data_IF_311166173771
#
_entry.id   IF_311166173771
#
_cell.length_a   1.000
_cell.length_b   1.000
_cell.length_c   1.000
_cell.angle_alpha   90.00
_cell.angle_beta   90.00
_cell.angle_gamma   90.00
#
_symmetry.space_group_name_H-M   'P 1'
#
loop_
_entity.id
_entity.type
_entity.pdbx_description
1 polymer ?
#
# COMPACT_ATOMS: atom_id res chain seq x y z
N UNK A 1 -12.95 -37.83 56.77
CA UNK A 1 -12.53 -36.57 56.53
C UNK A 1 -11.78 -36.28 55.35
N UNK A 2 -12.43 -36.11 54.35
CA UNK A 2 -10.99 -34.91 53.42
C UNK A 2 -11.73 -35.00 51.68
N UNK A 3 -13.07 -33.71 52.02
CA UNK A 3 -13.61 -33.23 50.75
C UNK A 3 -12.58 -32.68 49.88
N UNK A 4 -11.94 -33.28 48.62
CA UNK A 4 -10.82 -32.62 47.66
C UNK A 4 -12.16 -31.13 46.73
N UNK A 5 -11.98 -30.04 46.67
CA UNK A 5 -12.90 -29.14 46.13
C UNK A 5 -11.90 -29.29 44.69
N UNK A 6 -13.04 -29.33 43.82
CA UNK A 6 -12.39 -28.61 42.19
C UNK A 6 -12.50 -27.24 41.92
N UNK A 7 -11.26 -26.78 42.16
CA UNK A 7 -11.11 -25.43 41.57
C UNK A 7 -11.31 -25.08 39.78
N UNK A 8 -12.36 -24.70 39.13
CA UNK A 8 -12.27 -24.51 37.64
C UNK A 8 -12.03 -23.04 37.73
N UNK A 9 -10.40 -22.76 37.19
CA UNK A 9 -10.16 -21.57 36.41
C UNK A 9 -10.66 -21.43 35.33
N UNK A 10 -11.76 -20.43 34.91
CA UNK A 10 -12.05 -19.56 34.10
C UNK A 10 -11.20 -19.19 33.11
N UNK A 11 -10.56 -19.51 32.14
CA UNK A 11 -9.47 -18.43 31.12
C UNK A 11 -10.74 -17.53 30.07
N UNK A 12 -10.37 -16.58 30.84
CA UNK A 12 -11.21 -15.52 30.11
C UNK A 12 -10.22 -15.16 28.94
N UNK A 13 -10.58 -15.07 27.41
CA UNK A 13 -10.39 -14.65 26.50
C UNK A 13 -10.17 -13.64 26.20
N UNK A 14 -9.46 -12.70 25.89
CA UNK A 14 -9.73 -11.18 25.75
C UNK A 14 -10.13 -10.96 23.71
N UNK A 15 -11.35 -10.68 23.77
CA UNK A 15 -12.19 -10.51 22.85
C UNK A 15 -12.08 -9.02 22.22
N UNK A 16 -11.46 -8.07 23.24
CA UNK A 16 -12.13 -6.82 23.03
C UNK A 16 -10.49 -5.97 22.11
N UNK A 17 -9.97 -6.92 22.05
CA UNK A 17 -8.37 -5.74 21.30
C UNK A 17 -8.70 -5.96 19.78
N UNK A 18 -9.21 -6.90 19.48
CA UNK A 18 -9.62 -6.73 17.80
C UNK A 18 -11.38 -5.23 17.01
N UNK A 19 -11.86 -5.69 18.09
CA UNK A 19 -13.26 -4.62 17.96
C UNK A 19 -12.56 -2.87 18.27
N UNK A 20 -11.77 -2.78 18.89
CA UNK A 20 -11.25 -1.98 19.23
C UNK A 20 -10.46 -0.40 17.89
N UNK A 21 -9.14 -1.84 17.30
CA UNK A 21 -8.88 -1.37 15.86
C UNK A 21 -9.51 -1.11 14.78
N UNK A 22 -10.20 -2.37 14.68
CA UNK A 22 -11.70 -2.03 13.69
C UNK A 22 -12.15 -1.13 13.34
N UNK A 23 -12.38 -0.46 14.82
CA UNK A 23 -13.13 0.74 14.41
C UNK A 23 -12.31 2.07 14.30
N UNK A 24 -11.24 2.34 14.80
CA UNK A 24 -10.37 3.09 14.42
C UNK A 24 -9.85 3.40 13.05
N UNK A 25 -9.88 2.36 12.05
CA UNK A 25 -9.46 2.13 10.83
C UNK A 25 -10.47 2.10 9.85
N UNK A 26 -12.15 1.98 10.55
CA UNK A 26 -12.68 2.46 9.79
C UNK A 26 -12.63 4.32 8.90
N UNK A 27 -12.52 5.12 9.46
CA UNK A 27 -12.09 6.62 8.11
C UNK A 27 -11.71 6.09 7.80
N UNK A 28 -10.19 5.66 7.39
CA UNK A 28 -9.56 5.11 6.69
C UNK A 28 -9.63 4.39 5.54
N UNK A 29 -10.30 3.39 5.69
CA UNK A 29 -11.05 2.35 4.47
C UNK A 29 -12.34 3.06 4.04
N UNK A 30 -12.82 4.14 4.78
CA UNK A 30 -14.19 4.60 4.29
C UNK A 30 -13.44 5.68 2.93
N UNK A 31 -12.27 6.74 3.53
CA UNK A 31 -11.65 7.23 2.33
C UNK A 31 -11.30 6.75 1.38
N UNK A 32 -10.54 5.69 1.37
CA UNK A 32 -10.20 4.76 0.60
C UNK A 32 -10.85 4.30 -0.30
N UNK A 33 -11.99 3.68 0.02
CA UNK A 33 -13.12 3.82 -1.08
C UNK A 33 -14.12 4.56 -1.10
N UNK A 34 -14.12 5.77 -0.94
CA UNK A 34 -15.10 7.07 -1.58
C UNK A 34 -14.15 7.74 -2.28
N UNK A 35 -12.81 8.30 -1.83
CA UNK A 35 -11.98 9.43 -2.29
C UNK A 35 -10.67 8.55 -3.17
N UNK A 36 -10.54 7.23 -3.11
CA UNK A 36 -9.47 6.92 -3.82
C UNK A 36 -9.74 5.73 -4.86
N UNK A 37 -10.95 5.19 -4.55
CA UNK A 37 -11.21 3.85 -5.39
C UNK A 37 -11.94 4.30 -6.90
N UNK A 38 -12.54 5.64 -6.82
CA UNK A 38 -13.71 6.45 -8.17
C UNK A 38 -12.40 6.42 -8.65
N UNK A 39 -10.95 7.12 -8.73
CA UNK A 39 -9.81 7.28 -9.91
C UNK A 39 -9.25 6.11 -9.97
N UNK A 40 -9.36 5.07 -9.84
CA UNK A 40 -7.97 3.72 -9.68
C UNK A 40 -8.47 3.31 -11.38
N UNK A 41 -9.66 3.50 -12.04
CA UNK A 41 -10.15 3.43 -13.13
C UNK A 41 -9.48 3.95 -14.85
N UNK A 42 -8.77 5.59 -14.22
CA UNK A 42 -8.69 6.41 -15.02
C UNK A 42 -7.45 5.58 -16.03
N UNK A 43 -7.74 5.95 -16.73
CA UNK A 43 -6.96 5.60 -18.12
C UNK A 43 -5.22 5.23 -17.63
N UNK A 44 -4.59 6.81 -17.11
CA UNK A 44 -3.39 6.88 -16.80
C UNK A 44 -2.90 5.86 -15.79
N UNK A 45 -3.84 5.62 -14.90
CA UNK A 45 -3.34 4.26 -13.87
C UNK A 45 -3.24 2.92 -14.68
N UNK A 46 -4.70 2.57 -15.47
CA UNK A 46 -4.93 1.49 -16.19
C UNK A 46 -3.81 1.15 -17.26
N UNK A 47 -3.54 1.87 -18.12
CA UNK A 47 -2.12 2.34 -19.48
C UNK A 47 -1.05 1.53 -18.25
N UNK A 48 -0.47 2.28 -17.75
CA UNK A 48 0.63 2.40 -17.24
C UNK A 48 1.32 0.86 -16.50
N UNK A 49 -0.05 0.77 -15.60
CA UNK A 49 0.37 -0.82 -14.92
C UNK A 49 0.23 -1.93 -15.89
N UNK A 50 -1.00 -2.08 -17.00
CA UNK A 50 -0.59 -2.84 -18.18
C UNK A 50 0.86 -2.90 -19.14
N UNK A 51 1.27 -1.47 -19.20
CA UNK A 51 2.73 -1.46 -19.81
C UNK A 51 3.88 -1.85 -19.19
N UNK A 52 3.93 -1.76 -17.65
CA UNK A 52 4.79 -2.46 -17.03
C UNK A 52 4.64 -3.98 -17.29
N UNK A 53 3.42 -4.12 -16.50
CA UNK A 53 3.05 -6.16 -16.64
C UNK A 53 3.32 -6.52 -17.67
N UNK A 54 3.66 -5.81 -19.22
CA UNK A 54 3.88 -6.09 -20.65
C UNK A 54 5.51 -6.22 -20.40
N UNK A 55 6.01 -4.85 -19.86
CA UNK A 55 7.29 -5.26 -20.25
C UNK A 55 8.40 -6.48 -19.03
N UNK A 56 7.36 -6.56 -17.79
CA UNK A 56 7.90 -7.06 -16.97
C UNK A 56 7.72 -8.75 -16.96
N UNK A 57 7.15 -8.80 -17.89
CA UNK A 57 6.28 -10.19 -17.93
C UNK A 57 7.42 -11.49 -17.97
N UNK A 58 8.85 -11.23 -18.05
CA UNK A 58 9.26 -12.26 -18.31
C UNK A 58 11.05 -12.01 -17.07
N UNK A 59 10.50 -11.24 -16.44
CA UNK A 59 11.36 -11.25 -14.72
C UNK A 59 11.25 -12.05 -13.99
N UNK A 60 12.29 -12.50 -13.70
CA UNK A 60 12.59 -13.56 -12.74
C UNK A 60 12.95 -12.75 -11.44
N UNK A 61 12.59 -13.76 -10.22
CA UNK A 61 12.82 -13.08 -9.03
C UNK A 61 14.13 -12.63 -8.55
N UNK A 62 15.59 -12.85 -9.59
CA UNK A 62 17.10 -12.50 -9.15
C UNK A 62 16.96 -10.81 -9.98
N UNK A 63 16.00 -10.66 -11.64
CA UNK A 63 15.88 -9.37 -11.82
C UNK A 63 15.54 -8.30 -11.10
N UNK A 64 13.91 -8.90 -10.41
CA UNK A 64 13.41 -8.15 -9.51
C UNK A 64 14.46 -7.82 -8.30
N UNK A 65 15.07 -8.46 -7.81
CA UNK A 65 16.36 -8.24 -6.80
C UNK A 65 17.08 -6.91 -7.25
N UNK A 66 17.88 -7.17 -8.41
CA UNK A 66 18.42 -6.58 -9.08
C UNK A 66 17.96 -4.98 -9.35
N UNK A 67 17.05 -4.77 -9.87
CA UNK A 67 16.07 -3.49 -9.85
C UNK A 67 16.07 -2.99 -8.13
N UNK A 68 15.16 -3.75 -7.54
CA UNK A 68 15.84 -3.35 -5.96
C UNK A 68 16.31 -2.55 -5.27
N UNK A 69 17.74 -3.37 -5.77
CA UNK A 69 19.12 -3.14 -5.28
C UNK A 69 19.80 -2.01 -5.58
N UNK A 70 19.35 -2.04 -6.73
CA UNK A 70 19.76 -1.17 -7.99
C UNK A 70 18.58 0.68 -7.23
N UNK A 71 17.60 0.25 -6.93
CA UNK A 71 16.75 1.56 -6.38
C UNK A 71 17.38 2.39 -5.00
N UNK A 72 17.40 1.27 -4.19
CA UNK A 72 18.17 1.62 -2.54
C UNK A 72 19.54 2.27 -2.98
N UNK A 73 20.50 1.45 -3.94
CA UNK A 73 21.74 2.06 -4.18
C UNK A 73 21.74 3.95 -4.72
N UNK A 74 20.28 3.89 -5.49
CA UNK A 74 20.20 5.50 -5.92
C UNK A 74 19.27 6.54 -4.85
N UNK A 75 18.76 6.15 -3.25
CA UNK A 75 18.03 6.20 -2.37
C UNK A 75 19.23 7.25 -1.31
N UNK A 76 20.16 6.46 -1.55
CA UNK A 76 21.51 6.85 -0.59
C UNK A 76 22.78 7.68 -1.16
N UNK A 77 22.38 7.33 -2.68
CA UNK A 77 23.55 7.40 -3.47
C UNK A 77 23.43 9.19 -4.47
N UNK A 78 24.41 9.37 -5.36
CA UNK A 78 24.21 10.68 -5.95
C UNK A 78 23.24 10.31 -7.20
N UNK A 79 23.24 8.97 -7.72
CA UNK A 79 22.16 8.85 -9.11
C UNK A 79 21.48 8.35 -8.89
N UNK A 80 20.14 9.52 -9.07
CA UNK A 80 18.70 8.76 -9.14
C UNK A 80 17.90 8.67 -10.71
N UNK A 81 18.92 8.27 -11.45
CA UNK A 81 18.89 7.59 -12.81
C UNK A 81 17.15 7.24 -12.54
N UNK A 82 16.46 6.10 -12.06
CA UNK A 82 15.57 5.16 -12.11
C UNK A 82 14.75 5.52 -11.50
N UNK A 83 15.08 6.25 -9.88
CA UNK A 83 14.14 7.24 -9.45
C UNK A 83 13.55 8.18 -10.30
N UNK A 84 14.27 9.24 -10.67
CA UNK A 84 13.85 10.35 -11.36
C UNK A 84 12.68 9.77 -12.59
N UNK A 85 13.52 8.45 -13.71
CA UNK A 85 12.25 7.98 -14.28
C UNK A 85 11.14 7.47 -14.14
N UNK A 86 10.89 7.15 -12.44
CA UNK A 86 9.95 6.65 -12.00
C UNK A 86 8.67 7.30 -11.29
N UNK A 87 9.67 8.67 -10.71
CA UNK A 87 9.04 10.09 -10.53
C UNK A 87 8.36 10.99 -11.61
N UNK A 88 9.44 11.02 -12.73
CA UNK A 88 8.96 11.82 -13.77
C UNK A 88 7.67 11.02 -14.57
N UNK A 89 7.52 9.80 -14.44
CA UNK A 89 6.43 10.09 -15.95
C UNK A 89 4.93 10.22 -15.60
N UNK A 90 3.71 9.86 -16.38
CA UNK A 90 2.79 10.07 -16.14
C UNK A 90 2.07 9.97 -15.41
N UNK A 91 2.26 8.80 -15.08
CA UNK A 91 1.37 8.03 -13.51
C UNK A 91 1.95 8.72 -12.30
N UNK A 92 3.14 9.01 -12.05
CA UNK A 92 3.54 9.38 -10.94
C UNK A 92 2.91 11.11 -10.74
N UNK A 93 3.35 11.61 -11.76
CA UNK A 93 2.23 13.14 -12.12
C UNK A 93 0.99 13.39 -11.39
N UNK A 94 0.38 12.10 -11.73
CA UNK A 94 -0.68 12.09 -11.45
C UNK A 94 -1.49 11.92 -10.26
N UNK A 95 -0.22 11.01 -9.41
CA UNK A 95 -0.16 10.74 -8.04
C UNK A 95 -0.11 11.74 -7.16
N UNK A 96 1.25 12.48 -7.75
CA UNK A 96 1.14 13.81 -7.18
C UNK A 96 0.33 14.97 -7.07
N UNK A 97 0.00 15.09 -7.97
CA UNK A 97 -1.49 15.99 -8.03
C UNK A 97 -2.67 15.60 -7.50
N UNK A 98 -3.13 13.88 -7.05
CA UNK A 98 -3.81 13.38 -6.33
C UNK A 98 -3.33 13.87 -4.65
N UNK A 99 -2.15 13.63 -4.44
CA UNK A 99 -1.74 13.86 -3.14
C UNK A 99 -1.76 15.15 -2.49
N UNK A 100 -1.20 16.23 -3.75
CA UNK A 100 -1.69 18.15 -3.73
C UNK A 100 -2.87 18.65 -3.17
N UNK A 101 -3.94 17.55 -4.08
CA UNK A 101 -5.64 18.15 -3.54
C UNK A 101 -6.08 17.51 -2.55
N UNK A 102 -5.20 16.55 -1.64
CA UNK A 102 -6.06 15.58 -0.61
C UNK A 102 -5.91 16.86 0.58
N UNK A 103 -5.48 17.77 0.45
CA UNK A 103 -5.26 18.74 1.77
C UNK A 103 -4.48 18.38 3.07
N UNK A 104 -3.49 17.28 2.34
CA UNK A 104 -2.30 16.52 3.45
C UNK A 104 -3.18 15.49 3.80
N UNK A 105 -4.72 15.01 3.45
CA UNK A 105 -4.74 13.87 3.71
C UNK A 105 -4.05 12.62 3.73
N UNK A 106 -3.04 12.72 2.17
CA UNK A 106 -2.29 11.91 1.73
C UNK A 106 -0.81 12.52 2.00
N UNK A 107 -0.46 11.20 2.83
CA UNK A 107 1.25 11.63 3.01
C UNK A 107 1.94 10.88 1.92
N UNK A 108 1.62 10.05 1.08
CA UNK A 108 2.37 9.49 0.14
C UNK A 108 1.58 7.96 -0.63
N UNK A 109 1.88 8.22 -2.04
CA UNK A 109 0.86 7.24 -2.64
C UNK A 109 1.67 6.52 -3.97
N UNK A 110 1.84 4.96 -4.12
CA UNK A 110 2.80 4.79 -4.83
C UNK A 110 1.72 3.56 -5.83
N UNK A 111 1.91 3.40 -6.81
CA UNK A 111 0.98 2.30 -7.49
C UNK A 111 1.72 1.03 -7.75
N UNK A 112 1.55 -0.45 -7.59
CA UNK A 112 2.41 -1.33 -8.24
C UNK A 112 2.04 -2.55 -8.70
N UNK A 113 2.56 -2.84 -9.72
CA UNK A 113 2.30 -3.87 -11.02
C UNK A 113 2.20 -5.34 -10.02
N UNK A 114 1.93 -6.10 -11.17
CA UNK A 114 1.50 -7.48 -10.61
C UNK A 114 2.69 -8.79 -9.69
N UNK A 115 3.98 -7.76 -10.04
CA UNK A 115 4.93 -8.73 -9.65
C UNK A 115 5.24 -7.52 -8.02
N UNK A 116 4.27 -6.23 -7.78
CA UNK A 116 5.02 -5.80 -6.60
C UNK A 116 5.65 -4.54 -6.82
N UNK A 117 6.41 -4.08 -8.76
CA UNK A 117 7.58 -3.22 -8.78
C UNK A 117 6.37 -1.97 -8.75
N UNK A 118 7.15 -1.00 -7.69
CA UNK A 118 6.51 0.71 -8.20
C UNK A 118 6.13 0.62 -9.85
N UNK A 119 5.20 0.89 -10.56
CA UNK A 119 4.77 2.00 -11.85
C UNK A 119 4.96 3.05 -11.61
N UNK A 120 4.51 3.57 -10.38
CA UNK A 120 4.30 5.23 -10.43
C UNK A 120 4.15 5.39 -8.89
N UNK A 121 4.72 6.53 -8.12
CA UNK A 121 4.83 7.26 -6.97
C UNK A 121 4.65 8.82 -6.74
N UNK A 122 4.58 9.68 -5.60
CA UNK A 122 4.03 10.76 -5.46
C UNK A 122 5.41 11.18 -4.86
N UNK A 123 5.74 10.21 -4.20
CA UNK A 123 7.59 10.49 -3.28
C UNK A 123 7.95 9.12 -3.30
N UNK A 124 9.22 8.99 -3.33
CA UNK A 124 10.07 7.84 -3.66
C UNK A 124 9.80 6.87 -2.46
N UNK A 125 9.25 5.70 -2.48
CA UNK A 125 9.91 4.84 -1.53
C UNK A 125 11.31 4.30 -1.08
N UNK A 126 11.41 3.84 -0.26
CA UNK A 126 12.86 3.30 0.53
C UNK A 126 13.35 2.37 -0.63
N UNK A 127 12.18 0.88 -1.12
CA UNK A 127 12.88 0.64 -1.64
C UNK A 127 11.70 0.60 -3.18
N UNK A 128 12.20 -0.52 -4.33
CA UNK A 128 11.14 -0.59 -5.38
C UNK A 128 10.37 -1.74 -5.58
N UNK A 129 10.87 -2.79 -5.26
CA UNK A 129 9.86 -3.92 -5.29
C UNK A 129 8.91 -3.82 -3.49
N UNK A 130 7.69 -4.50 -3.96
CA UNK A 130 6.99 -4.24 -2.74
C UNK A 130 6.15 -5.60 -2.43
N UNK A 131 6.31 -6.28 -3.29
CA UNK A 131 5.33 -7.68 -3.37
C UNK A 131 5.73 -8.37 -2.52
N UNK A 132 6.79 -8.69 -1.38
CA UNK A 132 7.07 -9.16 -0.49
C UNK A 132 5.99 -8.90 0.70
N UNK A 133 5.63 -7.43 0.79
CA UNK A 133 5.18 -6.41 1.54
C UNK A 133 3.89 -7.14 1.48
N UNK A 134 3.52 -6.89 3.39
CA UNK A 134 1.73 -6.92 3.56
C UNK A 134 0.45 -6.49 3.62
N UNK A 135 1.29 -5.51 2.35
CA UNK A 135 0.20 -4.29 1.96
C UNK A 135 0.04 -5.12 0.00
N UNK A 136 0.75 -5.37 -0.25
CA UNK A 136 0.82 -5.95 -1.34
C UNK A 136 0.20 -7.35 -1.32
N UNK A 137 0.75 -8.51 -0.66
CA UNK A 137 0.07 -9.75 -0.33
C UNK A 137 -1.29 -9.84 0.10
N UNK A 138 -1.65 -8.98 0.88
CA UNK A 138 -3.33 -8.51 1.58
C UNK A 138 -4.01 -8.03 1.00
N UNK A 139 -3.72 -7.24 -0.02
CA UNK A 139 -4.54 -6.19 -1.13
C UNK A 139 -4.52 -7.02 -2.17
N UNK A 140 -3.50 -7.15 -3.29
CA UNK A 140 -3.69 -7.53 -4.71
C UNK A 140 -3.60 -9.30 -4.75
N UNK A 141 -2.55 -9.52 -3.78
CA UNK A 141 -2.76 -11.34 -3.21
C UNK A 141 -3.90 -11.73 -2.95
N UNK A 142 -4.85 -11.25 -2.52
CA UNK A 142 -6.25 -11.31 -1.95
C UNK A 142 -6.85 -11.01 -2.84
N UNK A 143 -6.59 -11.04 -3.87
CA UNK A 143 -7.86 -10.63 -5.22
C UNK A 143 -8.21 -9.39 -5.51
N UNK A 144 -9.25 -9.95 -6.19
CA UNK A 144 -10.05 -8.33 -6.88
C UNK A 144 -10.84 -7.63 -5.66
N UNK A 145 -11.01 -6.45 -5.53
CA UNK A 145 -11.70 -5.77 -4.63
C UNK A 145 -10.93 -5.54 -2.82
N UNK A 146 -10.19 -6.09 -3.08
CA UNK A 146 -9.33 -6.24 -1.73
C UNK A 146 -9.19 -5.10 -1.22
N UNK A 147 -9.33 -4.71 -0.29
CA UNK A 147 -8.71 -3.35 0.78
C UNK A 147 -8.02 -3.85 1.86
N UNK A 148 -7.03 -3.71 2.42
CA UNK A 148 -6.12 -3.88 3.27
C UNK A 148 -5.80 -2.43 4.16
N UNK A 149 -6.27 -2.16 5.10
CA UNK A 149 -5.68 -1.50 6.13
C UNK A 149 -4.48 -1.86 7.08
N UNK A 150 -3.66 -0.99 7.19
CA UNK A 150 -2.68 -1.74 7.61
C UNK A 150 -2.38 -0.74 9.21
N UNK A 151 -2.06 -1.11 10.11
CA UNK A 151 -2.32 -0.38 11.76
C UNK A 151 -1.38 0.85 11.51
N UNK A 152 -2.05 1.81 12.77
CA UNK A 152 -1.60 3.08 12.78
C UNK A 152 -0.47 3.43 13.42
N UNK A 153 0.35 3.99 12.70
CA UNK A 153 1.91 4.26 13.36
C UNK A 153 2.05 5.80 13.39
N UNK A 154 2.99 5.72 14.66
CA UNK A 154 3.21 7.23 14.63
C UNK A 154 4.39 7.45 13.75
N UNK A 155 4.67 8.90 12.66
CA UNK A 155 5.82 8.95 12.24
C UNK A 155 6.80 9.84 13.07
N UNK A 156 8.14 9.28 13.18
CA UNK A 156 8.82 10.36 13.61
C UNK A 156 9.19 11.34 13.39
N UNK A 157 9.89 11.77 12.64
CA UNK A 157 9.68 13.16 11.77
C UNK A 157 8.37 14.07 12.62
N UNK A 158 7.67 13.72 11.91
CA UNK A 158 6.27 14.83 11.95
C UNK A 158 5.49 14.65 13.36
N UNK A 159 5.73 13.06 13.66
CA UNK A 159 4.21 13.33 15.27
C UNK A 159 3.18 12.64 14.82
N UNK A 160 2.49 12.82 13.29
CA UNK A 160 2.00 12.74 12.96
C UNK A 160 1.30 10.98 12.69
N UNK A 161 -0.06 10.72 13.16
CA UNK A 161 -0.16 9.70 12.69
C UNK A 161 -1.02 9.29 11.61
N UNK A 162 -0.29 7.86 11.00
CA UNK A 162 -0.63 7.22 9.45
C UNK A 162 -0.89 5.91 9.38
N UNK A 163 -1.19 5.50 8.99
CA UNK A 163 -1.36 4.29 8.01
C UNK A 163 -1.50 4.16 7.15
N UNK A 164 -1.47 2.53 5.98
CA UNK A 164 -1.40 2.50 4.88
C UNK A 164 -2.17 1.71 4.34
N UNK A 165 -3.13 2.34 3.15
CA UNK A 165 -4.10 1.51 3.06
C UNK A 165 -4.02 1.08 1.51
N UNK A 166 -3.76 -0.20 1.24
CA UNK A 166 -4.07 -0.60 -0.25
C UNK A 166 -4.93 -1.27 -0.74
N UNK A 167 -5.43 -1.19 -2.31
CA UNK A 167 -6.14 -1.92 -3.11
C UNK A 167 -6.02 -2.37 -4.43
N UNK A 168 -6.78 -3.43 -4.31
CA UNK A 168 -6.13 -4.22 -5.75
C UNK A 168 -7.14 -3.44 -6.66
N UNK A 169 -6.43 -3.34 -8.07
CA UNK A 169 -6.12 -2.69 -9.05
C UNK A 169 -7.00 -3.53 -10.05
N UNK A 170 -8.03 -3.78 -10.59
CA UNK A 170 -8.29 -4.29 -11.88
C UNK A 170 -8.31 -3.77 -12.92
N UNK A 171 -8.15 -4.27 -13.82
CA UNK A 171 -8.84 -3.87 -15.48
C UNK A 171 -10.11 -3.71 -15.96
N UNK A 172 -10.59 -2.89 -16.56
CA UNK A 172 -11.68 -3.37 -17.20
C UNK A 172 -13.10 -4.39 -17.44
N UNK A 173 -12.21 -5.35 -17.54
CA UNK A 173 -12.51 -6.93 -17.41
C UNK A 173 -12.80 -7.70 -15.77
N UNK A 174 -12.38 -6.85 -15.37
CA UNK A 174 -12.29 -7.13 -13.55
C UNK A 174 -11.06 -8.24 -13.64
N UNK A 175 -9.94 -7.75 -14.06
CA UNK A 175 -8.88 -8.74 -13.89
C UNK A 175 -8.11 -7.96 -12.71
N UNK A 176 -7.55 -8.46 -11.67
CA UNK A 176 -6.39 -8.09 -11.05
C UNK A 176 -4.99 -7.63 -12.02
N UNK A 177 -4.87 -6.66 -11.79
CA UNK A 177 -3.18 -5.99 -12.42
C UNK A 177 -2.35 -5.46 -11.92
N UNK A 178 -2.65 -5.38 -10.70
CA UNK A 178 -1.51 -4.85 -9.90
C UNK A 178 -2.18 -4.37 -8.32
N UNK A 179 -1.85 -3.38 -7.77
CA UNK A 179 -2.61 -2.73 -6.18
C UNK A 179 -2.28 -1.09 -6.25
N UNK A 180 -2.41 -0.25 -5.84
CA UNK A 180 -2.53 1.08 -5.12
C UNK A 180 -2.23 1.14 -3.32
N UNK A 181 -0.87 1.73 -3.04
CA UNK A 181 -1.23 1.76 -1.86
C UNK A 181 -1.40 3.87 -1.57
N UNK A 182 -2.10 3.91 -0.27
CA UNK A 182 -1.69 5.71 0.09
C UNK A 182 -1.52 5.24 1.52
N UNK A 183 -0.52 6.12 1.81
CA UNK A 183 -0.35 6.77 3.08
C UNK A 183 -1.22 7.46 3.66
N UNK A 184 -2.13 7.52 5.09
CA UNK A 184 -3.24 8.77 4.98
C UNK A 184 -2.72 8.89 6.59
N UNK A 185 -2.52 10.12 6.73
CA UNK A 185 -2.24 10.81 7.87
C UNK A 185 -3.82 10.91 9.05
N UNK A 186 -3.79 10.09 9.45
CA UNK A 186 -5.17 9.99 10.10
C UNK A 186 -5.59 11.05 11.04
N UNK A 187 -4.73 12.31 11.32
CA UNK A 187 -5.07 13.68 11.95
C UNK A 187 -5.38 14.50 11.02
N UNK A 188 -5.69 14.32 9.50
CA UNK A 188 -5.87 15.25 8.82
C UNK A 188 -7.55 14.64 8.14
N UNK A 189 -7.86 13.11 8.57
CA UNK A 189 -8.89 12.68 8.24
C UNK A 189 -10.23 13.51 8.90
#
# INVERSE_FOLDING_TARGET
MTAFLLACTAVAVPMGVSMAQDAKLAPISDYVTSDIKPWLNDPVVIEAIKAQNAANANLGQADIDALDKKWRAEVDGSDHSMIDGVLGNALSKFLQEKKAASNGKIAEIFVMDAKGLNVGQSDPTSDYWQGDEGKFQKSFGAGKDAVFVDEIEKDESTQALQSQASVTISDDKGSPIGAITVGVNVDAL
#
